data_IF_887498690711
#
_entry.id   IF_887498690711
#
_cell.length_a   1.000
_cell.length_b   1.000
_cell.length_c   1.000
_cell.angle_alpha   90.00
_cell.angle_beta   90.00
_cell.angle_gamma   90.00
#
_symmetry.space_group_name_H-M   'P 1'
#
loop_
_entity.id
_entity.type
_entity.pdbx_description
1 polymer ?
#
# COMPACT_ATOMS: atom_id res chain seq x y z
N UNK A 1 3.86 19.65 -8.69
CA UNK A 1 5.10 19.28 -9.74
C UNK A 1 5.15 20.50 -11.18
N UNK A 2 6.40 20.32 -11.39
CA UNK A 2 6.33 21.47 -12.46
C UNK A 2 6.56 20.46 -14.21
N UNK A 3 5.76 20.27 -15.31
CA UNK A 3 5.84 20.05 -16.20
C UNK A 3 7.73 19.45 -17.27
N UNK A 4 8.33 20.91 -16.44
CA UNK A 4 9.20 20.42 -17.19
C UNK A 4 10.30 20.56 -16.31
N UNK A 5 10.32 20.05 -15.05
CA UNK A 5 11.26 19.66 -14.52
C UNK A 5 11.73 18.00 -14.46
N UNK A 6 12.98 17.45 -14.40
CA UNK A 6 13.23 16.48 -14.37
C UNK A 6 14.23 16.04 -12.73
N UNK A 7 13.63 14.98 -12.03
CA UNK A 7 14.06 15.16 -10.72
C UNK A 7 15.22 14.31 -10.85
N UNK A 8 16.19 14.82 -9.47
CA UNK A 8 17.45 13.70 -9.48
C UNK A 8 16.87 12.66 -8.92
N UNK A 9 17.86 11.70 -9.57
CA UNK A 9 18.08 9.79 -8.65
C UNK A 9 18.36 10.32 -7.45
N UNK A 10 17.57 9.64 -6.06
CA UNK A 10 18.18 9.61 -5.03
C UNK A 10 19.15 8.48 -5.02
N UNK A 11 20.36 8.90 -4.66
CA UNK A 11 21.60 7.87 -4.90
C UNK A 11 21.41 7.26 -3.44
N UNK A 12 20.79 6.85 -2.45
CA UNK A 12 20.54 5.96 -1.57
C UNK A 12 19.22 5.56 -1.73
N UNK A 13 19.67 4.17 -1.30
CA UNK A 13 18.78 2.99 -1.47
C UNK A 13 17.66 3.56 -0.31
N UNK A 14 16.29 3.22 -0.60
CA UNK A 14 15.40 3.63 0.29
C UNK A 14 15.12 2.45 1.53
N UNK A 15 15.58 3.50 2.56
CA UNK A 15 15.85 2.64 4.16
C UNK A 15 17.20 1.77 4.50
N UNK A 16 18.22 2.40 3.54
CA UNK A 16 20.01 1.32 3.82
C UNK A 16 20.43 1.45 5.48
N UNK A 17 19.74 2.17 5.89
CA UNK A 17 20.60 2.57 7.28
C UNK A 17 19.37 2.02 8.00
N UNK A 18 17.34 2.30 7.66
CA UNK A 18 15.93 2.62 8.35
C UNK A 18 15.40 1.29 8.70
N UNK A 19 14.51 1.57 9.54
CA UNK A 19 13.41 -0.04 9.59
C UNK A 19 13.13 -0.01 8.54
N UNK A 20 12.86 -1.61 7.64
CA UNK A 20 12.55 -2.06 6.91
C UNK A 20 11.36 -3.08 7.44
N UNK A 21 10.15 -3.21 6.26
CA UNK A 21 9.55 -4.53 6.20
C UNK A 21 10.24 -5.57 5.55
N UNK A 22 10.47 -6.36 6.40
CA UNK A 22 11.20 -7.70 5.32
C UNK A 22 9.49 -8.55 4.69
N UNK A 23 9.34 -8.31 3.22
CA UNK A 23 8.74 -8.93 2.53
C UNK A 23 8.74 -10.32 1.96
N UNK A 24 8.36 -11.21 2.77
CA UNK A 24 8.36 -12.57 2.54
C UNK A 24 7.91 -12.45 1.00
N UNK A 25 8.28 -13.97 0.19
CA UNK A 25 7.84 -14.20 -1.08
C UNK A 25 6.77 -15.52 -0.75
N UNK A 26 6.44 -16.00 0.48
CA UNK A 26 5.45 -16.73 0.82
C UNK A 26 4.18 -16.01 1.57
N UNK A 27 3.18 -16.44 0.79
CA UNK A 27 1.49 -15.54 1.09
C UNK A 27 1.77 -15.50 2.91
N UNK A 28 1.26 -14.43 2.68
CA UNK A 28 0.80 -13.72 4.15
C UNK A 28 -0.50 -13.62 4.69
N UNK A 29 -1.04 -14.16 3.89
CA UNK A 29 -2.49 -14.20 4.05
C UNK A 29 -2.83 -15.25 5.33
N UNK A 30 -3.81 -15.08 6.62
CA UNK A 30 -3.86 -15.41 7.23
C UNK A 30 -2.99 -15.82 8.55
N UNK A 31 -1.64 -15.27 8.34
CA UNK A 31 -0.48 -15.45 9.09
C UNK A 31 -0.23 -14.25 9.75
N UNK A 32 0.06 -13.05 9.19
CA UNK A 32 0.23 -11.90 10.08
C UNK A 32 -0.61 -11.22 9.46
N UNK A 33 -1.69 -9.91 10.08
CA UNK A 33 -2.68 -9.42 9.56
C UNK A 33 -2.08 -7.99 9.06
N UNK A 34 -2.39 -8.50 7.68
CA UNK A 34 -1.55 -6.75 7.27
C UNK A 34 -0.48 -6.43 6.38
N UNK A 35 0.54 -7.76 6.96
CA UNK A 35 1.35 -7.92 5.85
C UNK A 35 1.63 -8.52 4.72
N UNK A 36 2.50 -8.09 3.69
CA UNK A 36 2.43 -7.96 2.32
C UNK A 36 2.94 -9.62 2.19
N UNK A 37 3.02 -9.98 0.76
CA UNK A 37 4.22 -11.24 0.38
C UNK A 37 4.00 -10.36 -0.89
N UNK A 38 5.65 -11.21 -1.33
CA UNK A 38 6.01 -10.62 -2.89
C UNK A 38 5.14 -11.24 -3.89
N UNK A 39 4.85 -12.18 -4.20
CA UNK A 39 3.50 -13.04 -4.61
C UNK A 39 1.90 -12.32 -4.86
N UNK A 40 1.52 -12.22 -3.69
CA UNK A 40 -0.15 -12.13 -2.91
C UNK A 40 -0.01 -10.73 -2.69
N UNK A 41 1.19 -9.78 -2.45
CA UNK A 41 0.99 -8.09 -2.46
C UNK A 41 0.09 -8.29 -1.07
N UNK A 42 -0.23 -7.15 -0.32
CA UNK A 42 -0.87 -6.88 0.80
C UNK A 42 -2.60 -8.10 0.76
N UNK A 43 -2.82 -8.58 2.21
CA UNK A 43 -3.69 -9.62 2.09
C UNK A 43 -5.03 -8.48 2.12
N UNK A 44 -6.36 -9.22 1.07
CA UNK A 44 -7.53 -8.01 1.34
C UNK A 44 -8.12 -8.18 2.72
N UNK A 45 -7.60 -8.35 3.82
CA UNK A 45 -8.43 -8.05 5.15
C UNK A 45 -8.14 -6.31 5.25
N UNK A 46 -7.24 -6.04 4.85
CA UNK A 46 -7.27 -4.28 5.39
C UNK A 46 -7.42 -3.66 4.17
N UNK A 47 -7.75 -4.05 2.87
CA UNK A 47 -8.33 -3.09 2.00
C UNK A 47 -9.55 -3.24 1.50
N UNK A 48 -9.97 -2.34 2.40
CA UNK A 48 -11.78 -2.75 2.34
C UNK A 48 -11.84 -1.05 1.03
N UNK A 49 -12.83 -2.52 0.14
CA UNK A 49 -12.91 -1.78 -1.20
C UNK A 49 -13.26 -0.33 -1.20
N UNK A 50 -12.80 1.29 -1.63
CA UNK A 50 -13.58 1.89 -2.09
C UNK A 50 -15.47 2.20 -2.00
N UNK A 51 -15.72 1.30 -2.80
CA UNK A 51 -17.67 1.03 -2.55
C UNK A 51 -18.26 0.16 -1.31
N UNK A 52 -17.25 -0.02 -0.58
CA UNK A 52 -17.75 -0.53 0.70
C UNK A 52 -17.38 0.28 1.93
N UNK A 53 -17.00 1.69 1.70
CA UNK A 53 -16.96 2.61 2.36
C UNK A 53 -18.54 3.68 2.51
N UNK A 54 -19.60 3.52 1.53
CA UNK A 54 -20.72 3.79 1.47
C UNK A 54 -21.10 5.44 1.10
N UNK A 55 -20.80 5.74 -0.02
CA UNK A 55 -22.07 6.45 -0.31
C UNK A 55 -23.68 7.02 0.12
N UNK A 56 -23.21 7.49 1.35
CA UNK A 56 -24.58 8.27 2.09
C UNK A 56 -25.41 9.32 0.95
N UNK A 57 -25.89 8.30 0.23
CA UNK A 57 -26.73 9.19 -0.82
C UNK A 57 -27.76 10.06 0.42
N UNK A 58 -28.02 11.33 0.64
CA UNK A 58 -28.94 12.15 1.63
C UNK A 58 -29.67 12.75 0.60
N UNK A 59 -30.54 11.84 -0.19
CA UNK A 59 -31.84 12.24 -0.60
C UNK A 59 -32.55 13.21 0.63
N UNK A 60 -32.51 14.55 0.54
CA UNK A 60 -33.73 15.24 1.58
C UNK A 60 -35.10 15.79 0.17
N UNK A 61 -36.08 14.96 0.68
CA UNK A 61 -37.47 15.09 -0.04
C UNK A 61 -37.83 17.01 0.60
#
# INVERSE_FOLDING_TARGET
>A
MQSNQTPDLMPVPFALNGQRNVIPQASQTGITKGAASLNDGFPPLTMTSPLQGGFRRSVRI
#
